data_IF_147602782593
#
_entry.id   IF_147602782593
#
_cell.length_a   1.000
_cell.length_b   1.000
_cell.length_c   1.000
_cell.angle_alpha   90.00
_cell.angle_beta   90.00
_cell.angle_gamma   90.00
#
_symmetry.space_group_name_H-M   'P 1'
#
loop_
_entity.id
_entity.type
_entity.pdbx_description
1 polymer ?
#
# COMPACT_ATOMS: atom_id res chain seq x y z
N UNK A 1 4.57 -32.58 9.17
CA UNK A 1 4.01 -31.89 9.84
C UNK A 1 4.58 -30.26 10.19
N UNK A 2 5.64 -29.67 9.65
CA UNK A 2 6.09 -28.30 9.15
C UNK A 2 5.09 -27.44 8.44
N UNK A 3 5.39 -28.63 7.07
CA UNK A 3 4.66 -27.78 5.79
C UNK A 3 3.32 -27.86 5.88
N UNK A 4 2.10 -28.33 6.90
CA UNK A 4 0.63 -28.12 7.23
C UNK A 4 0.75 -27.07 8.39
N UNK A 5 1.27 -26.60 9.00
CA UNK A 5 1.55 -25.33 10.14
C UNK A 5 2.08 -24.42 9.12
N UNK A 6 3.00 -24.53 7.92
CA UNK A 6 2.97 -23.12 7.52
C UNK A 6 1.92 -22.84 6.48
N UNK A 7 1.34 -23.92 6.07
CA UNK A 7 0.49 -24.22 4.87
C UNK A 7 -1.18 -23.26 5.70
N UNK A 8 -1.25 -23.93 6.81
CA UNK A 8 -2.46 -23.33 7.76
C UNK A 8 -2.49 -21.55 7.74
N UNK A 9 -0.96 -21.46 8.41
CA UNK A 9 -0.34 -19.96 8.46
C UNK A 9 -0.66 -18.90 7.35
N UNK A 10 -0.53 -19.19 6.18
CA UNK A 10 -0.23 -18.92 4.98
C UNK A 10 -1.63 -18.78 4.75
N UNK A 11 -2.79 -19.48 4.67
CA UNK A 11 -4.34 -19.14 4.17
C UNK A 11 -4.96 -18.52 5.65
N UNK A 12 -4.21 -18.83 6.64
CA UNK A 12 -5.12 -17.95 7.94
C UNK A 12 -4.81 -16.11 7.88
N UNK A 13 -3.33 -15.89 7.28
CA UNK A 13 -2.81 -14.68 7.06
C UNK A 13 -3.45 -13.85 5.47
N UNK A 14 -4.06 -14.67 4.31
CA UNK A 14 -5.06 -14.68 3.23
C UNK A 14 -6.31 -13.97 3.53
N UNK A 15 -6.61 -15.21 4.42
CA UNK A 15 -8.30 -15.32 4.62
C UNK A 15 -8.30 -13.72 5.51
N UNK A 16 -7.35 -13.30 6.75
CA UNK A 16 -7.63 -12.15 7.05
C UNK A 16 -7.44 -11.14 6.57
N UNK A 17 -6.63 -11.40 5.60
CA UNK A 17 -6.42 -9.72 4.66
C UNK A 17 -7.67 -9.75 3.64
N UNK A 18 -8.27 -10.97 3.20
CA UNK A 18 -9.83 -10.60 2.82
C UNK A 18 -11.26 -9.83 2.71
N UNK A 19 -10.80 -9.81 4.91
CA UNK A 19 -11.93 -9.68 5.55
C UNK A 19 -11.84 -8.20 6.61
N UNK A 20 -10.70 -8.07 5.95
CA UNK A 20 -10.20 -6.01 6.56
C UNK A 20 -10.05 -5.75 5.31
N UNK A 21 -10.53 -6.31 4.29
CA UNK A 21 -10.15 -5.16 3.28
C UNK A 21 -11.06 -3.93 2.31
N UNK A 22 -11.16 -2.94 2.67
CA UNK A 22 -12.09 -1.85 2.60
C UNK A 22 -11.88 -1.52 0.69
N UNK A 23 -12.84 -0.86 0.19
CA UNK A 23 -12.94 -0.30 -1.65
C UNK A 23 -12.67 1.21 -1.33
N UNK A 24 -11.80 1.17 -2.23
CA UNK A 24 -11.25 2.90 -2.86
C UNK A 24 -11.80 2.89 -3.99
N UNK A 25 -11.94 3.71 -4.90
CA UNK A 25 -11.66 4.46 -6.04
C UNK A 25 -11.18 5.80 -5.90
N UNK A 26 -10.55 5.37 -7.18
CA UNK A 26 -10.16 6.76 -7.91
C UNK A 26 -10.52 7.03 -9.47
N UNK A 27 -10.50 8.12 -9.89
CA UNK A 27 -11.36 7.88 -10.84
C UNK A 27 -12.18 6.85 -11.27
N UNK A 28 -12.40 6.42 -12.07
CA UNK A 28 -13.16 5.36 -12.41
C UNK A 28 -12.67 3.77 -11.78
N UNK A 29 -11.55 3.88 -11.55
CA UNK A 29 -10.65 2.59 -10.89
C UNK A 29 -11.34 2.24 -9.76
N UNK A 30 -11.75 0.85 -9.28
CA UNK A 30 -12.08 0.71 -7.92
C UNK A 30 -10.59 -0.36 -7.55
N UNK A 31 -10.06 -0.16 -6.24
CA UNK A 31 -9.48 -1.25 -5.77
C UNK A 31 -9.51 -1.44 -4.50
N UNK A 32 -9.20 -2.20 -4.25
CA UNK A 32 -9.37 -2.90 -2.89
C UNK A 32 -8.05 -3.00 -1.68
N UNK A 33 -8.55 -2.53 -0.98
CA UNK A 33 -7.23 -1.92 -0.04
C UNK A 33 -7.22 -2.64 1.34
N UNK A 34 -6.02 -3.23 2.64
CA UNK A 34 -5.81 -2.98 2.99
C UNK A 34 -5.41 -2.14 3.92
N UNK A 35 -6.26 -1.68 5.08
CA UNK A 35 -5.70 -0.69 5.99
C UNK A 35 -4.75 -0.62 7.06
N UNK A 36 -3.41 -0.01 7.48
CA UNK A 36 -2.36 -0.05 7.48
C UNK A 36 -2.36 1.01 8.46
N UNK A 37 -3.14 1.21 10.02
CA UNK A 37 -3.19 2.40 10.56
C UNK A 37 -2.50 2.38 11.97
N UNK A 38 -2.19 1.06 12.43
CA UNK A 38 -1.14 1.59 13.47
C UNK A 38 0.32 1.41 13.00
N UNK A 39 1.24 0.91 14.05
CA UNK A 39 2.78 1.41 13.73
C UNK A 39 3.49 -0.05 13.69
N UNK A 40 2.62 -1.07 13.74
CA UNK A 40 2.56 -2.23 13.82
C UNK A 40 2.41 -2.48 12.53
N UNK A 41 1.39 -2.39 11.77
CA UNK A 41 0.81 -2.54 10.25
C UNK A 41 1.38 -1.73 9.67
N UNK A 42 1.85 -0.73 9.78
CA UNK A 42 2.42 0.07 8.89
C UNK A 42 4.02 -0.46 8.78
N UNK A 43 4.97 -0.89 9.90
CA UNK A 43 6.08 -1.12 9.74
C UNK A 43 6.03 -2.73 8.62
N UNK A 44 5.03 -3.88 9.19
CA UNK A 44 5.39 -4.61 8.37
C UNK A 44 4.71 -4.47 6.98
N UNK A 45 3.84 -3.39 6.45
CA UNK A 45 3.41 -3.55 5.04
C UNK A 45 3.29 -4.65 4.20
N UNK A 46 3.82 -4.86 3.43
CA UNK A 46 3.59 -5.96 2.23
C UNK A 46 4.59 -7.16 2.64
N UNK A 47 5.46 -6.85 3.55
CA UNK A 47 6.46 -8.00 3.91
C UNK A 47 5.98 -9.24 3.48
N UNK A 48 7.10 -10.57 3.29
CA UNK A 48 6.78 -11.57 2.71
C UNK A 48 5.27 -12.54 1.77
N UNK A 49 4.92 -11.48 1.22
CA UNK A 49 3.97 -11.38 0.14
C UNK A 49 4.72 -11.86 -0.89
N UNK A 50 4.00 -13.02 -1.41
CA UNK A 50 4.71 -13.04 -2.70
C UNK A 50 4.08 -12.62 -4.31
N UNK A 51 2.86 -12.40 -4.15
CA UNK A 51 2.24 -11.86 -4.74
C UNK A 51 1.39 -10.78 -4.03
N UNK A 52 0.73 -9.80 -4.84
CA UNK A 52 -0.21 -8.72 -4.62
C UNK A 52 -1.35 -8.88 -5.91
N UNK A 53 -2.45 -9.11 -5.93
CA UNK A 53 -3.75 -9.10 -6.69
C UNK A 53 -3.77 -7.84 -7.08
N UNK A 54 -4.23 -8.02 -8.52
CA UNK A 54 -4.00 -6.78 -9.69
C UNK A 54 -4.56 -5.53 -9.12
N UNK A 55 -6.18 -5.64 -8.51
CA UNK A 55 -6.53 -4.52 -8.16
C UNK A 55 -7.08 -4.27 -6.53
N UNK A 56 -5.52 -4.85 -5.87
CA UNK A 56 -5.33 -4.86 -4.22
C UNK A 56 -4.00 -3.89 -4.15
N UNK A 57 -3.97 -3.27 -2.65
CA UNK A 57 -3.37 -2.70 -2.10
C UNK A 57 -3.57 -2.17 -0.54
N UNK A 58 -2.44 -1.97 -0.66
CA UNK A 58 -2.30 -1.40 0.87
C UNK A 58 -2.03 0.21 1.37
N UNK A 59 -3.29 0.51 1.97
CA UNK A 59 -3.79 2.26 2.46
C UNK A 59 -3.15 2.56 3.95
N UNK A 60 -2.04 3.15 3.55
CA UNK A 60 -1.50 3.39 4.92
C UNK A 60 -1.80 4.73 5.63
N UNK A 61 -2.73 4.90 7.21
CA UNK A 61 -2.83 5.60 7.80
C UNK A 61 -1.90 6.33 8.89
N UNK A 62 -1.53 7.28 8.87
CA UNK A 62 -0.73 7.94 10.15
C UNK A 62 -1.31 9.25 10.98
N UNK A 63 -1.40 9.33 11.74
CA UNK A 63 -2.19 10.09 12.98
C UNK A 63 -1.97 11.55 12.36
N UNK A 64 -0.77 12.48 11.99
CA UNK A 64 -0.41 13.30 12.14
C UNK A 64 -0.08 13.19 10.18
N UNK A 65 -0.44 14.78 9.76
CA UNK A 65 0.62 15.23 8.47
C UNK A 65 2.06 15.47 8.48
N UNK A 66 2.59 14.68 7.64
CA UNK A 66 4.32 15.00 7.91
C UNK A 66 5.00 14.36 6.41
N UNK A 67 6.30 14.80 6.67
CA UNK A 67 6.68 13.90 5.67
C UNK A 67 7.19 12.36 5.64
N UNK A 68 6.56 11.27 4.61
CA UNK A 68 6.54 10.19 4.88
C UNK A 68 7.62 9.16 4.40
N UNK A 69 8.28 8.38 4.62
CA UNK A 69 9.42 7.79 4.05
C UNK A 69 8.52 5.94 4.01
N UNK A 70 8.74 5.44 2.98
CA UNK A 70 8.69 4.03 2.65
C UNK A 70 9.41 3.33 2.64
N UNK A 71 9.73 2.18 2.90
CA UNK A 71 10.75 0.77 2.70
C UNK A 71 10.54 -0.49 2.15
N UNK A 72 11.51 -1.09 1.38
CA UNK A 72 11.00 -2.38 0.66
C UNK A 72 11.54 -3.70 1.75
N UNK A 73 12.08 -3.34 3.03
CA UNK A 73 12.90 -4.49 4.11
C UNK A 73 11.68 -5.77 3.55
N UNK A 74 11.93 -6.78 3.42
CA UNK A 74 11.62 -8.21 3.50
C UNK A 74 10.25 -8.05 2.45
N UNK A 75 10.07 -6.86 1.66
CA UNK A 75 9.09 -7.12 0.53
C UNK A 75 9.67 -7.16 -1.09
N UNK A 76 9.16 -8.03 -1.33
CA UNK A 76 9.59 -9.04 -2.77
C UNK A 76 9.29 -8.53 -3.95
N UNK A 77 8.07 -7.63 -3.53
CA UNK A 77 6.93 -7.69 -4.74
C UNK A 77 7.63 -6.26 -5.57
N UNK A 78 7.69 -5.81 -7.09
CA UNK A 78 7.96 -4.35 -7.04
C UNK A 78 6.16 -3.86 -6.60
N UNK A 79 6.42 -2.29 -6.13
CA UNK A 79 5.82 -1.44 -6.28
C UNK A 79 5.27 -0.32 -6.70
N UNK A 80 4.12 0.45 -6.55
CA UNK A 80 4.43 1.69 -6.72
C UNK A 80 3.67 2.57 -5.39
N UNK A 81 4.10 3.58 -4.87
CA UNK A 81 3.39 4.19 -3.83
C UNK A 81 2.67 5.68 -4.13
N UNK A 82 1.61 5.95 -4.20
CA UNK A 82 1.02 7.43 -4.25
C UNK A 82 1.31 8.08 -2.45
N UNK A 83 2.12 9.03 -2.63
CA UNK A 83 1.94 9.74 -1.19
C UNK A 83 0.59 10.75 -1.14
N UNK A 84 -0.05 10.91 0.16
CA UNK A 84 -1.62 11.57 -0.31
C UNK A 84 -1.75 12.48 0.90
N UNK A 85 -2.37 13.70 1.16
CA UNK A 85 -2.50 14.70 1.51
C UNK A 85 -3.99 14.23 2.53
N UNK A 86 -4.08 15.14 3.38
CA UNK A 86 -5.34 15.02 4.61
C UNK A 86 -6.35 15.52 4.15
N UNK A 87 -6.46 15.89 2.61
CA UNK A 87 -7.52 15.63 1.74
C UNK A 87 -7.85 14.50 0.52
N UNK A 88 -6.92 13.75 0.85
CA UNK A 88 -7.00 12.72 -0.37
C UNK A 88 -6.33 12.54 -1.33
N UNK A 89 -5.88 14.19 -1.61
CA UNK A 89 -5.39 14.34 -3.39
C UNK A 89 -3.73 13.20 -2.64
N UNK A 90 -4.03 13.15 -3.99
CA UNK A 90 -2.39 12.10 -4.51
C UNK A 90 -1.78 13.31 -4.89
N UNK A 91 -0.30 13.81 -4.00
CA UNK A 91 0.54 14.54 -4.26
C UNK A 91 1.96 14.14 -4.55
N UNK A 92 2.31 12.98 -4.93
CA UNK A 92 3.56 12.45 -5.57
C UNK A 92 3.25 10.40 -5.86
N UNK A 93 3.97 9.84 -7.03
CA UNK A 93 3.78 8.94 -7.24
C UNK A 93 5.27 8.42 -7.34
N UNK A 94 5.55 7.21 -6.72
CA UNK A 94 7.05 7.22 -6.44
C UNK A 94 7.38 5.64 -6.87
N UNK A 95 8.02 4.86 -7.29
CA UNK A 95 8.52 3.64 -7.31
C UNK A 95 9.08 2.91 -6.67
N UNK A 96 9.01 1.68 -5.98
CA UNK A 96 9.69 0.77 -4.76
C UNK A 96 9.86 -0.34 -5.24
N UNK A 97 11.63 -0.42 -5.14
CA UNK A 97 12.39 -1.74 -5.87
C UNK A 97 12.37 -2.74 -4.99
N UNK A 98 11.95 -3.84 -5.28
CA UNK A 98 11.80 -5.41 -3.89
C UNK A 98 13.45 -5.14 -3.45
N UNK A 99 12.83 -5.11 -2.08
CA UNK A 99 14.39 -5.51 -1.40
C UNK A 99 15.16 -4.27 -0.79
N UNK A 100 14.70 -2.59 -1.70
CA UNK A 100 15.57 -2.04 -1.38
C UNK A 100 15.05 -1.51 0.01
N UNK A 101 16.81 -1.79 0.51
CA UNK A 101 16.34 -0.65 2.23
C UNK A 101 16.83 0.74 2.65
N UNK A 102 16.69 1.61 1.22
CA UNK A 102 17.14 2.91 1.57
C UNK A 102 15.88 3.36 1.20
N UNK A 103 15.67 3.85 2.15
CA UNK A 103 13.52 4.83 2.43
C UNK A 103 13.32 5.47 0.92
N UNK A 104 12.34 5.43 0.47
CA UNK A 104 11.96 6.50 -0.29
C UNK A 104 10.57 7.01 0.63
N UNK A 105 11.05 8.66 0.24
CA UNK A 105 10.53 9.64 0.98
C UNK A 105 10.05 10.41 -0.14
N UNK A 106 8.31 10.87 0.63
CA UNK A 106 7.86 12.14 -0.46
C UNK A 106 8.55 14.06 -0.10
N UNK A 107 8.56 14.38 -1.30
CA UNK A 107 8.70 15.69 -0.68
C UNK A 107 7.99 16.40 -0.32
N UNK A 108 6.93 16.42 0.05
CA UNK A 108 6.04 17.28 0.72
C UNK A 108 6.04 16.94 1.87
N UNK A 109 5.74 17.69 2.85
CA UNK A 109 5.38 17.62 4.50
C UNK A 109 4.11 17.29 5.28
N UNK A 110 3.20 17.37 4.07
CA UNK A 110 2.15 17.78 4.32
C UNK A 110 0.99 16.07 3.97
N UNK A 111 2.05 14.97 4.12
CA UNK A 111 1.46 13.71 3.75
C UNK A 111 0.77 12.91 5.02
N UNK A 112 -0.46 12.48 5.03
CA UNK A 112 -1.20 11.92 5.54
C UNK A 112 -1.30 10.02 5.38
N UNK A 113 -1.14 10.46 4.52
CA UNK A 113 -1.70 8.64 3.71
C UNK A 113 -0.81 8.17 2.56
N UNK A 114 -0.69 6.86 2.20
CA UNK A 114 0.60 6.47 1.22
C UNK A 114 -0.96 5.39 0.82
N UNK A 115 -0.63 5.24 -0.60
CA UNK A 115 -1.32 4.10 -0.93
C UNK A 115 -0.10 3.04 -2.03
N UNK A 116 0.05 1.67 -1.46
CA UNK A 116 0.97 0.96 -2.34
C UNK A 116 0.11 0.03 -3.33
N UNK A 117 0.62 0.03 -4.67
CA UNK A 117 -0.08 -1.26 -5.09
C UNK A 117 1.19 -1.82 -6.29
N UNK A 118 0.55 -2.65 -7.01
CA UNK A 118 1.39 -3.32 -7.53
C UNK A 118 2.19 -2.27 -9.12
N UNK A 119 3.30 -2.47 -9.14
CA UNK A 119 4.44 -1.63 -9.89
C UNK A 119 3.61 -1.32 -11.07
N UNK A 120 3.11 0.29 -12.00
CA UNK A 120 2.95 0.21 -12.96
C UNK A 120 1.12 0.14 -12.58
N UNK A 121 0.49 0.09 -11.95
CA UNK A 121 -1.10 0.09 -11.69
C UNK A 121 -1.47 1.62 -11.53
N UNK A 122 -0.89 2.53 -11.30
CA UNK A 122 -1.68 4.22 -11.17
C UNK A 122 -1.22 4.43 -12.99
N UNK A 123 -0.01 4.43 -13.52
CA UNK A 123 -0.38 4.22 -14.99
C UNK A 123 -0.99 3.29 -15.54
N UNK A 124 -1.41 2.81 -15.53
CA UNK A 124 -2.21 1.55 -16.22
C UNK A 124 -3.66 2.39 -16.06
N UNK A 125 -3.79 2.54 -14.95
CA UNK A 125 -5.42 3.15 -14.60
C UNK A 125 -5.40 4.79 -14.87
N UNK A 126 -4.55 4.97 -15.54
CA UNK A 126 -4.03 6.57 -15.84
C UNK A 126 -4.26 8.00 -14.67
N UNK A 127 -4.40 7.06 -13.76
CA UNK A 127 -4.51 7.99 -12.29
C UNK A 127 -2.74 8.67 -11.89
N UNK A 128 -3.03 10.16 -11.91
CA UNK A 128 -2.17 10.60 -11.30
C UNK A 128 -1.95 12.07 -10.41
N UNK A 129 -1.31 12.78 -10.62
CA UNK A 129 -1.45 13.66 -9.55
C UNK A 129 -2.72 14.77 -9.13
N UNK A 130 -2.69 14.80 -7.63
CA UNK A 130 -4.12 15.68 -7.88
C UNK A 130 -5.45 14.91 -7.89
N UNK A 131 -5.25 13.87 -8.53
CA UNK A 131 -6.84 12.76 -8.34
C UNK A 131 -6.77 12.60 -6.98
N UNK A 132 -8.11 12.36 -6.58
CA UNK A 132 -8.83 11.88 -5.30
C UNK A 132 -9.06 10.35 -4.76
N UNK A 133 -8.53 10.12 -3.24
CA UNK A 133 -9.42 8.77 -3.28
C UNK A 133 -10.18 8.95 -2.70
N UNK A 134 -11.35 8.29 -2.49
CA UNK A 134 -12.82 7.89 -2.29
C UNK A 134 -13.09 6.88 -1.40
N UNK A 135 -13.28 6.90 -0.80
CA UNK A 135 -13.27 5.37 0.06
C UNK A 135 -15.25 5.23 -0.01
N UNK A 136 -15.38 4.20 -0.40
CA UNK A 136 -16.77 3.49 -0.81
C UNK A 136 -17.82 3.10 0.44
#
# INVERSE_FOLDING_TARGET
>A
MIIKKQFLLFVTLFLNFLLLAEKIKINNSVLEVVIADTKQSRNQGLMVIDSLDKNMGMFFVWPEPSKKCMWMRNTKIPLSVAFIDENYLIREIKELKPLNLDSVCSRSESIKFALEVNQGWFAEKNIKIFNKIIFE
#
